data_IF_054689297178
#
_entry.id   IF_054689297178
#
_cell.length_a   1.000
_cell.length_b   1.000
_cell.length_c   1.000
_cell.angle_alpha   90.00
_cell.angle_beta   90.00
_cell.angle_gamma   90.00
#
_symmetry.space_group_name_H-M   'P 1'
#
loop_
_entity.id
_entity.type
_entity.pdbx_description
1 polymer ?
#
# COMPACT_ATOMS: atom_id res chain seq x y z
N UNK A 1 24.82 15.29 2.22
CA UNK A 1 23.66 14.07 1.92
C UNK A 1 22.07 15.17 2.78
N UNK A 2 21.26 14.47 2.05
CA UNK A 2 19.75 14.75 2.66
C UNK A 2 19.48 13.92 3.54
N UNK A 3 18.38 14.17 5.12
CA UNK A 3 17.83 13.49 5.74
C UNK A 3 17.49 12.25 5.44
N UNK A 4 17.17 11.90 4.08
CA UNK A 4 16.64 10.76 3.49
C UNK A 4 17.47 9.88 3.09
N UNK A 5 18.57 10.07 2.81
CA UNK A 5 19.96 9.60 2.41
C UNK A 5 20.51 8.75 3.75
N UNK A 6 20.75 9.14 4.40
CA UNK A 6 20.70 9.18 5.63
C UNK A 6 20.07 7.72 6.52
N UNK A 7 18.72 8.04 6.22
CA UNK A 7 18.06 7.08 6.68
C UNK A 7 17.71 5.58 5.44
N UNK A 8 17.94 6.32 4.35
CA UNK A 8 18.09 4.86 3.52
C UNK A 8 19.32 4.17 3.70
N UNK A 9 20.45 4.47 3.94
CA UNK A 9 21.49 4.05 4.26
C UNK A 9 21.66 3.56 5.66
N UNK A 10 20.88 4.00 6.25
CA UNK A 10 21.08 3.29 7.83
C UNK A 10 20.06 2.20 7.62
N UNK A 11 19.40 2.28 6.93
CA UNK A 11 18.25 0.75 6.80
C UNK A 11 18.54 -0.15 5.59
N UNK A 12 19.62 0.16 4.81
CA UNK A 12 20.19 -0.60 3.66
C UNK A 12 19.73 -2.15 4.05
N UNK A 13 20.27 -3.13 5.19
CA UNK A 13 19.95 -4.40 5.27
C UNK A 13 18.71 -4.93 5.10
N UNK A 14 17.91 -3.94 5.98
CA UNK A 14 15.90 -3.97 5.74
C UNK A 14 15.63 -4.09 4.20
N UNK A 15 16.12 -2.99 3.85
CA UNK A 15 15.55 -2.55 2.59
C UNK A 15 15.79 -3.80 1.17
N UNK A 16 17.16 -4.15 1.55
CA UNK A 16 17.42 -5.39 0.63
C UNK A 16 16.66 -6.51 0.93
N UNK A 17 16.60 -6.80 2.07
CA UNK A 17 15.63 -8.03 2.84
C UNK A 17 14.30 -7.95 2.03
N UNK A 18 13.88 -7.01 2.37
CA UNK A 18 12.23 -6.68 1.43
C UNK A 18 12.25 -6.71 0.27
N UNK A 19 13.58 -6.23 -0.72
CA UNK A 19 13.11 -6.83 -1.78
C UNK A 19 13.40 -8.05 -2.28
N UNK A 20 14.54 -8.57 -1.61
CA UNK A 20 14.45 -10.22 -1.74
C UNK A 20 13.67 -10.86 -1.27
N UNK A 21 12.78 -10.53 -0.45
CA UNK A 21 11.75 -11.48 -0.01
C UNK A 21 10.83 -12.06 -1.07
N UNK A 22 10.67 -13.10 -0.71
CA UNK A 22 9.81 -14.69 -1.18
C UNK A 22 8.47 -14.02 -1.76
N UNK A 23 7.31 -13.26 -1.04
CA UNK A 23 6.51 -12.43 -1.49
C UNK A 23 6.64 -11.27 -2.52
N UNK A 24 7.58 -10.46 -2.36
CA UNK A 24 7.73 -9.22 -3.66
C UNK A 24 8.51 -9.84 -4.60
N UNK A 25 9.34 -10.72 -4.73
CA UNK A 25 9.90 -11.73 -5.70
C UNK A 25 8.55 -12.24 -6.48
N UNK A 26 7.52 -13.29 -5.76
CA UNK A 26 6.92 -14.11 -6.71
C UNK A 26 5.58 -12.74 -6.91
N UNK A 27 5.18 -12.12 -6.57
CA UNK A 27 4.78 -10.39 -7.41
C UNK A 27 5.51 -10.43 -8.59
N UNK A 28 6.51 -10.09 -8.29
CA UNK A 28 7.21 -9.55 -9.52
C UNK A 28 7.23 -11.07 -10.63
N UNK A 29 7.19 -11.89 -10.72
CA UNK A 29 7.04 -13.38 -11.28
C UNK A 29 6.39 -13.69 -11.56
N UNK A 30 5.07 -12.89 -11.04
CA UNK A 30 3.91 -14.04 -11.42
C UNK A 30 3.74 -15.13 -10.64
N UNK A 31 4.72 -15.71 -9.50
CA UNK A 31 4.88 -16.95 -9.13
C UNK A 31 4.14 -17.42 -7.83
N UNK A 32 3.42 -16.04 -7.03
CA UNK A 32 3.19 -16.00 -5.81
C UNK A 32 1.62 -16.78 -5.55
N UNK A 33 1.43 -17.86 -4.76
CA UNK A 33 0.37 -18.76 -4.22
C UNK A 33 -0.56 -17.19 -4.12
N UNK A 34 -2.02 -17.33 -4.68
CA UNK A 34 -2.96 -16.10 -4.73
C UNK A 34 -3.77 -16.50 -3.20
N UNK A 35 -3.91 -17.27 -2.48
CA UNK A 35 -4.34 -17.28 -1.68
C UNK A 35 -3.35 -16.51 -0.24
N UNK A 36 -2.54 -17.00 -0.53
CA UNK A 36 -1.20 -15.71 0.42
C UNK A 36 -1.20 -14.12 -0.38
N UNK A 37 -1.79 -14.49 -1.50
CA UNK A 37 -1.97 -12.51 -2.03
C UNK A 37 -3.18 -12.08 -1.27
N UNK A 38 -4.64 -13.30 -1.41
CA UNK A 38 -5.53 -12.98 -1.22
C UNK A 38 -5.61 -12.21 0.47
N UNK A 39 -4.52 -12.58 1.17
CA UNK A 39 -4.39 -12.56 2.81
C UNK A 39 -4.00 -11.05 2.56
N UNK A 40 -2.97 -10.89 2.15
CA UNK A 40 -1.95 -9.84 1.76
C UNK A 40 -2.88 -8.30 1.41
N UNK A 41 -4.00 -8.69 0.59
CA UNK A 41 -4.97 -7.76 0.01
C UNK A 41 -5.90 -7.12 1.32
N UNK A 42 -6.43 -8.32 2.21
CA UNK A 42 -7.28 -8.38 2.83
C UNK A 42 -6.67 -7.08 4.41
N UNK A 43 -5.55 -7.73 4.93
CA UNK A 43 -4.73 -6.98 5.48
C UNK A 43 -4.18 -5.63 5.21
N UNK A 44 -3.89 -5.32 4.04
CA UNK A 44 -3.08 -4.17 3.92
C UNK A 44 -4.58 -3.35 3.81
N UNK A 45 -5.40 -3.06 3.29
CA UNK A 45 -6.45 -2.58 3.75
C UNK A 45 -6.63 -2.10 4.77
N UNK A 46 -6.72 -3.20 6.11
CA UNK A 46 -6.95 -2.49 7.68
C UNK A 46 -5.58 -1.65 7.77
N UNK A 47 -4.35 -1.62 6.74
CA UNK A 47 -3.09 -0.99 7.33
C UNK A 47 -3.42 0.35 6.90
N UNK A 48 -4.29 0.68 5.43
CA UNK A 48 -4.92 1.68 5.04
C UNK A 48 -5.68 2.93 6.01
N UNK A 49 -6.23 2.45 6.47
CA UNK A 49 -7.37 2.37 7.53
C UNK A 49 -6.36 3.17 8.55
N UNK A 50 -5.79 2.81 9.24
CA UNK A 50 -4.33 3.19 10.18
C UNK A 50 -3.78 4.61 9.71
N UNK A 51 -3.35 4.20 8.64
CA UNK A 51 -2.56 5.29 7.26
C UNK A 51 -3.07 6.53 7.40
N UNK A 52 -3.98 6.53 7.07
CA UNK A 52 -5.26 7.48 7.20
C UNK A 52 -5.18 8.75 8.82
N UNK A 53 -5.44 7.82 9.32
CA UNK A 53 -4.95 8.40 10.84
C UNK A 53 -3.86 8.85 11.47
N UNK A 54 -2.66 8.21 10.86
CA UNK A 54 -1.23 8.91 11.34
C UNK A 54 -1.51 9.69 10.50
N UNK A 55 -1.25 10.04 8.97
CA UNK A 55 -1.43 11.27 7.92
C UNK A 55 -2.32 12.48 8.60
N UNK A 56 -3.20 12.02 9.58
CA UNK A 56 -4.44 13.04 10.21
C UNK A 56 -3.49 13.56 11.36
N UNK A 57 -3.19 12.55 12.44
CA UNK A 57 -1.91 13.21 13.00
C UNK A 57 -1.22 13.74 12.84
N UNK A 58 -0.43 13.52 11.53
CA UNK A 58 0.62 14.50 11.15
C UNK A 58 0.32 15.44 10.70
N UNK A 59 -0.67 16.22 9.97
CA UNK A 59 -1.36 17.53 10.02
C UNK A 59 -1.80 18.39 11.32
N UNK A 60 -2.45 17.61 12.08
CA UNK A 60 -2.29 18.18 13.49
C UNK A 60 -1.37 18.43 14.06
N UNK A 61 -0.03 18.23 13.93
CA UNK A 61 1.28 18.23 14.38
C UNK A 61 2.38 18.97 13.66
N UNK A 62 1.74 19.00 12.38
CA UNK A 62 2.52 19.88 11.25
C UNK A 62 2.90 21.40 12.03
N UNK A 63 4.12 21.92 11.72
CA UNK A 63 4.78 23.35 12.24
C UNK A 63 4.17 24.76 11.21
N UNK A 64 4.30 24.12 10.06
CA UNK A 64 4.17 24.54 8.54
C UNK A 64 2.65 24.73 7.98
N UNK A 65 1.60 25.66 7.42
CA UNK A 65 0.39 25.45 7.36
C UNK A 65 0.45 24.81 5.48
N UNK A 66 1.34 25.06 4.88
CA UNK A 66 1.59 24.33 3.89
C UNK A 66 2.32 22.95 4.13
N UNK A 67 2.77 22.61 5.19
CA UNK A 67 3.09 20.94 5.72
C UNK A 67 1.97 20.12 6.12
N UNK A 68 0.62 20.83 6.91
CA UNK A 68 -0.54 20.64 7.56
C UNK A 68 -1.39 20.32 6.27
N UNK A 69 -0.96 21.66 5.31
CA UNK A 69 -2.21 21.07 4.08
C UNK A 69 -2.08 19.69 3.93
N UNK A 70 -0.87 19.77 3.05
CA UNK A 70 -0.48 18.38 2.30
C UNK A 70 -0.76 17.26 3.43
N UNK A 71 -0.44 17.28 4.57
CA UNK A 71 -0.90 15.57 5.10
C UNK A 71 -2.49 15.52 5.22
N UNK A 72 -3.47 17.03 5.97
CA UNK A 72 -4.72 16.44 5.51
C UNK A 72 -5.24 16.12 3.94
N UNK A 73 -5.32 16.95 3.22
CA UNK A 73 -5.02 16.30 1.39
C UNK A 73 -4.92 14.60 1.44
N UNK A 74 -3.94 14.24 1.66
CA UNK A 74 -3.41 12.85 1.71
C UNK A 74 -4.68 12.32 2.72
N UNK A 75 -4.43 12.50 3.91
CA UNK A 75 -5.53 11.99 5.17
C UNK A 75 -7.18 11.93 4.48
N UNK A 76 -7.18 12.62 3.33
CA UNK A 76 -8.40 12.74 2.80
C UNK A 76 -8.28 11.41 2.18
N UNK A 77 -7.42 12.11 0.87
CA UNK A 77 -7.51 10.94 -0.25
C UNK A 77 -7.47 9.37 -0.09
N UNK A 78 -6.51 9.04 0.68
CA UNK A 78 -6.75 7.64 1.42
C UNK A 78 -7.75 6.60 1.49
N UNK A 79 -8.81 7.27 2.53
CA UNK A 79 -10.01 6.88 2.64
C UNK A 79 -10.97 7.13 1.30
N UNK A 80 -10.90 8.09 0.79
CA UNK A 80 -11.72 8.16 -0.43
C UNK A 80 -11.10 7.77 -1.91
N UNK A 81 -10.17 7.82 -2.01
CA UNK A 81 -9.36 7.18 -3.68
C UNK A 81 -8.43 5.60 -3.65
N UNK A 82 -7.90 5.56 -2.28
CA UNK A 82 -6.97 4.73 -1.92
C UNK A 82 -7.80 3.48 -1.59
N UNK A 83 -8.50 3.14 -0.81
CA UNK A 83 -9.37 2.67 -0.25
C UNK A 83 -10.61 1.65 -1.41
N UNK A 84 -11.07 3.18 -2.36
CA UNK A 84 -12.08 2.41 -3.40
C UNK A 84 -11.07 1.53 -4.49
N UNK A 85 -10.30 2.09 -4.75
CA UNK A 85 -9.11 1.07 -5.44
C UNK A 85 -9.06 -0.41 -4.76
N UNK A 86 -8.40 0.23 -3.62
CA UNK A 86 -7.92 -1.74 -2.82
C UNK A 86 -9.58 -2.13 -2.83
N UNK A 87 -11.07 -1.79 -2.64
CA UNK A 87 -12.00 -2.66 -3.00
C UNK A 87 -12.13 -3.11 -4.10
N UNK A 88 -11.90 -2.58 -5.00
CA UNK A 88 -11.88 -2.94 -7.14
C UNK A 88 -11.07 -4.22 -7.32
N UNK A 89 -9.97 -3.86 -6.29
CA UNK A 89 -9.11 -4.98 -6.35
C UNK A 89 -9.31 -6.17 -5.54
N UNK A 90 -9.65 -5.71 -4.46
CA UNK A 90 -10.22 -7.33 -3.73
C UNK A 90 -11.29 -7.93 -4.28
N UNK A 91 -12.26 -7.25 -5.18
CA UNK A 91 -13.75 -8.10 -6.07
C UNK A 91 -12.60 -8.59 -7.20
N UNK A 92 -11.78 -8.00 -7.95
CA UNK A 92 -11.16 -9.34 -8.90
C UNK A 92 -10.42 -10.24 -8.65
N UNK A 93 -9.89 -10.75 -7.02
CA UNK A 93 -9.60 -11.52 -6.00
C UNK A 93 -10.84 -12.17 -5.88
N UNK A 94 -12.15 -11.80 -5.99
CA UNK A 94 -13.06 -12.62 -5.44
C UNK A 94 -12.98 -12.16 -3.23
N UNK A 95 -12.72 -11.14 -3.29
CA UNK A 95 -13.31 -11.12 -1.71
C UNK A 95 -14.12 -9.97 -1.39
N UNK A 96 -15.38 -10.54 -0.77
CA UNK A 96 -16.42 -9.89 -0.55
C UNK A 96 -16.00 -8.51 0.22
N UNK A 97 -16.80 -7.07 -0.23
CA UNK A 97 -17.15 -6.20 0.52
C UNK A 97 -16.91 -6.46 2.14
N UNK A 98 -17.78 -7.16 2.46
CA UNK A 98 -18.22 -7.37 3.56
C UNK A 98 -16.69 -7.93 4.58
N UNK A 99 -16.92 -9.35 3.68
CA UNK A 99 -15.22 -9.96 3.97
C UNK A 99 -14.34 -9.23 4.39
N UNK A 100 -14.19 -8.00 3.61
CA UNK A 100 -12.80 -7.41 3.70
C UNK A 100 -13.04 -6.27 4.73
N UNK A 101 -14.36 -5.48 4.73
CA UNK A 101 -14.44 -4.99 6.18
C UNK A 101 -14.53 -5.65 7.50
N UNK A 102 -14.84 -7.22 7.34
CA UNK A 102 -14.85 -7.97 8.85
C UNK A 102 -13.57 -8.50 9.14
N UNK A 103 -12.36 -8.70 8.00
CA UNK A 103 -10.85 -9.21 8.21
C UNK A 103 -10.79 -8.25 9.98
N UNK A 104 -10.34 -9.38 10.66
CA UNK A 104 -9.39 -8.94 11.63
C UNK A 104 -7.72 -8.85 11.38
N UNK A 105 -7.27 -7.84 12.08
CA UNK A 105 -6.12 -7.45 11.80
C UNK A 105 -5.13 -8.55 12.51
N UNK A 106 -4.15 -9.06 11.68
CA UNK A 106 -3.18 -10.47 12.31
C UNK A 106 -2.44 -9.16 12.75
N UNK A 107 -1.61 -10.19 13.89
CA UNK A 107 -0.56 -9.36 15.03
C UNK A 107 0.28 -8.96 14.32
N UNK A 108 1.09 -9.54 13.48
CA UNK A 108 2.11 -8.43 12.20
C UNK A 108 1.22 -6.98 11.82
N UNK A 109 0.21 -7.13 11.68
CA UNK A 109 -0.23 -5.56 10.54
C UNK A 109 -0.92 -4.92 11.74
N UNK A 110 -1.45 -5.47 13.48
CA UNK A 110 -1.78 -5.00 14.12
C UNK A 110 -0.59 -4.18 14.56
N UNK A 111 0.77 -4.67 15.25
CA UNK A 111 1.73 -4.14 15.67
C UNK A 111 2.41 -2.96 14.98
N UNK A 112 2.30 -3.24 13.13
CA UNK A 112 2.61 -2.22 12.61
C UNK A 112 1.97 -0.94 12.53
N UNK A 113 0.37 -1.56 12.35
CA UNK A 113 -0.03 -0.21 12.35
C UNK A 113 -0.32 0.76 13.80
N UNK A 114 -0.25 0.29 15.12
CA UNK A 114 -0.01 0.62 16.38
C UNK A 114 1.36 1.46 16.62
N UNK A 115 2.30 0.76 16.19
CA UNK A 115 3.58 1.75 15.64
C UNK A 115 3.77 3.10 14.90
N UNK A 116 2.88 3.07 13.71
CA UNK A 116 3.02 4.28 13.01
C UNK A 116 1.35 4.61 13.93
N UNK A 117 0.71 4.81 14.14
CA UNK A 117 -0.24 5.58 14.81
C UNK A 117 0.56 6.52 16.02
N UNK A 118 1.12 5.37 17.00
CA UNK A 118 1.87 5.79 17.92
C UNK A 118 2.98 6.85 18.13
N UNK A 119 3.90 6.54 17.07
CA UNK A 119 4.85 7.31 16.72
C UNK A 119 4.35 8.95 16.26
N UNK A 120 3.24 8.69 15.52
CA UNK A 120 2.53 9.97 14.90
C UNK A 120 2.31 10.75 16.16
N UNK A 121 1.64 9.73 17.15
CA UNK A 121 0.37 10.52 17.95
C UNK A 121 1.85 11.21 19.20
N UNK A 122 2.34 10.34 19.26
CA UNK A 122 3.63 11.18 20.25
C UNK A 122 4.49 12.35 19.85
N UNK A 123 4.31 11.93 18.81
CA UNK A 123 5.72 13.10 18.18
C UNK A 123 6.87 13.16 18.35
N UNK A 124 8.25 13.86 18.25
CA UNK A 124 9.43 13.74 18.05
C UNK A 124 9.40 14.57 19.55
N UNK A 125 10.75 13.61 20.68
CA UNK A 125 10.57 14.62 21.79
C UNK A 125 12.12 15.44 21.26
N UNK A 126 13.06 14.90 20.32
CA UNK A 126 13.87 15.54 20.21
C UNK A 126 13.92 16.60 19.23
N UNK A 127 12.98 17.76 19.20
CA UNK A 127 13.08 19.05 18.90
C UNK A 127 12.21 19.17 17.45
N UNK A 128 11.63 20.31 16.72
CA UNK A 128 11.35 20.54 15.77
C UNK A 128 11.88 20.18 14.47
N UNK A 129 13.10 19.87 14.28
CA UNK A 129 14.09 20.38 12.86
C UNK A 129 14.45 18.43 12.55
N UNK A 130 13.71 17.26 12.84
CA UNK A 130 14.28 16.33 11.85
C UNK A 130 13.63 15.07 11.26
N UNK A 131 12.06 14.91 12.11
CA UNK A 131 11.21 13.90 11.69
C UNK A 131 10.02 14.37 10.49
N UNK A 132 9.87 15.39 10.19
CA UNK A 132 8.89 16.20 9.25
C UNK A 132 9.58 15.95 7.78
N UNK A 133 10.83 15.71 7.55
CA UNK A 133 11.00 15.94 6.15
C UNK A 133 11.14 14.35 5.72
N UNK A 134 11.09 13.09 6.67
CA UNK A 134 11.17 12.06 6.34
C UNK A 134 9.45 11.24 6.34
N UNK A 135 8.33 11.94 7.06
CA UNK A 135 7.29 11.72 6.56
C UNK A 135 6.82 12.35 5.14
N UNK A 136 6.95 13.22 4.34
CA UNK A 136 7.46 14.46 3.56
C UNK A 136 7.59 13.13 2.50
N UNK A 137 9.03 12.57 2.16
CA UNK A 137 9.44 11.94 0.97
C UNK A 137 8.58 10.83 0.60
N UNK A 138 8.47 9.77 2.02
CA UNK A 138 7.47 8.44 2.19
C UNK A 138 5.90 8.52 1.51
N UNK A 139 5.13 9.93 2.04
CA UNK A 139 4.06 10.37 0.70
C UNK A 139 4.13 11.22 0.01
N UNK A 140 5.39 11.31 -0.38
CA UNK A 140 5.61 11.51 -2.00
C UNK A 140 5.51 9.99 -2.89
N UNK A 141 5.02 9.05 -2.35
CA UNK A 141 4.88 7.43 -2.92
C UNK A 141 3.54 8.06 -3.75
N UNK A 142 3.64 9.16 -4.37
CA UNK A 142 2.22 9.38 -5.44
C UNK A 142 1.90 7.75 -5.90
N UNK A 143 1.14 7.02 -6.09
CA UNK A 143 0.72 6.74 -8.03
C UNK A 143 1.25 5.04 -7.84
N UNK A 144 1.84 4.53 -7.39
CA UNK A 144 2.50 3.12 -7.30
C UNK A 144 1.80 2.50 -8.43
N UNK A 145 -0.06 2.59 -8.47
CA UNK A 145 -0.80 2.01 -9.27
C UNK A 145 -0.80 2.40 -10.40
N UNK A 146 -0.67 3.88 -10.67
CA UNK A 146 -0.73 4.83 -11.95
C UNK A 146 0.65 4.71 -12.69
N UNK A 147 1.86 4.43 -12.32
CA UNK A 147 3.31 5.25 -12.92
C UNK A 147 3.80 4.24 -13.16
N UNK A 148 3.26 2.28 -12.46
CA UNK A 148 4.68 1.18 -12.95
C UNK A 148 3.80 0.60 -14.44
N UNK A 149 2.75 1.47 -15.34
CA UNK A 149 2.98 1.33 -16.72
C UNK A 149 2.44 -0.04 -16.84
N UNK A 150 1.80 -0.96 -15.47
CA UNK A 150 1.20 -2.21 -16.13
C UNK A 150 0.27 -1.92 -16.81
N UNK A 151 0.25 -2.82 -18.24
CA UNK A 151 -0.77 -3.24 -19.01
C UNK A 151 -1.99 -4.16 -18.61
N UNK A 152 -2.61 -3.39 -17.90
CA UNK A 152 -3.90 -3.64 -17.60
C UNK A 152 -4.50 -4.08 -19.10
N UNK A 153 -4.18 -5.10 -19.42
CA UNK A 153 -4.72 -5.95 -20.38
C UNK A 153 -6.15 -6.52 -19.93
N UNK A 154 -7.25 -5.61 -19.95
CA UNK A 154 -8.82 -6.64 -19.29
C UNK A 154 -8.94 -7.89 -19.96
N UNK A 155 -8.86 -8.89 -19.60
CA UNK A 155 -9.38 -10.30 -20.07
C UNK A 155 -11.07 -10.09 -20.69
N UNK A 156 -11.17 -8.93 -21.31
CA UNK A 156 -12.72 -8.91 -21.97
C UNK A 156 -12.65 -9.06 -23.06
N UNK A 157 -11.96 -9.08 -24.49
CA UNK A 157 -11.63 -9.51 -25.56
C UNK A 157 -11.61 -11.04 -25.70
N UNK A 158 -12.38 -11.97 -25.28
CA UNK A 158 -12.55 -13.34 -25.23
C UNK A 158 -13.53 -13.92 -25.52
N UNK A 159 -14.57 -13.47 -25.71
CA UNK A 159 -16.03 -13.62 -26.44
C UNK A 159 -15.46 -13.67 -27.77
N UNK A 160 -15.08 -14.21 -28.62
CA UNK A 160 -15.19 -14.00 -30.18
C UNK A 160 -15.54 -15.39 -30.67
N UNK A 161 -17.21 -15.68 -30.69
CA UNK A 161 -17.60 -17.03 -30.71
C UNK A 161 -17.19 -17.97 -31.87
N UNK A 162 -16.17 -18.16 -32.00
CA UNK A 162 -15.87 -19.63 -32.83
C UNK A 162 -15.25 -20.78 -32.12
N UNK A 163 -16.40 -21.93 -32.44
CA UNK A 163 -16.18 -23.42 -32.00
C UNK A 163 -14.90 -23.97 -32.63
N UNK A 164 -13.77 -24.02 -31.97
CA UNK A 164 -13.09 -24.82 -32.94
C UNK A 164 -13.22 -26.19 -33.49
N UNK A 165 -12.81 -26.45 -34.83
CA UNK A 165 -13.02 -27.68 -35.74
C UNK A 165 -12.53 -28.45 -34.58
N UNK A 166 -13.61 -29.57 -35.27
CA UNK A 166 -12.72 -31.33 -34.63
C UNK A 166 -11.44 -31.38 -35.23
N UNK A 167 -10.62 -32.28 -34.88
CA UNK A 167 -9.69 -32.78 -35.40
C UNK A 167 -9.11 -34.15 -35.98
N UNK A 168 -8.51 -33.88 -37.23
CA UNK A 168 -8.60 -34.75 -38.37
C UNK A 168 -8.23 -36.28 -37.61
N UNK A 169 -8.95 -37.12 -37.87
CA UNK A 169 -8.86 -38.41 -37.78
C UNK A 169 -7.67 -39.61 -37.76
N UNK A 170 -7.02 -40.29 -37.58
CA UNK A 170 -6.09 -41.18 -37.71
C UNK A 170 -6.27 -42.33 -37.22
#
# INVERSE_FOLDING_TARGET
>A
MAFSDELRTASADVWEAQHAHPFVRGIAEGTLDIERFRFWVRQDYLVLIEYARMLALGAARAPEPATMRRFAELAQSTPVDEMELHRSYAAEFGIGLRELESEPMAPTTRTHADFLVRIAAQGDRAGPTRTSAAASSTAAGRCQAQQTGWPYRSRSTARDGRRPAPAPSL
#
